data_IF_288905865230
#
_entry.id   IF_288905865230
#
_cell.length_a   1.000
_cell.length_b   1.000
_cell.length_c   1.000
_cell.angle_alpha   90.00
_cell.angle_beta   90.00
_cell.angle_gamma   90.00
#
_symmetry.space_group_name_H-M   'P 1'
#
loop_
_entity.id
_entity.type
_entity.pdbx_description
1 polymer ?
#
# COMPACT_ATOMS: atom_id res chain seq x y z
N UNK A 1 -13.40 81.02 12.62
CA UNK A 1 -13.25 80.82 13.67
C UNK A 1 -14.33 80.65 14.46
N UNK A 2 -14.62 79.54 15.25
CA UNK A 2 -13.68 78.65 15.98
C UNK A 2 -14.66 77.45 15.86
N UNK A 3 -14.61 76.04 15.48
CA UNK A 3 -15.81 75.07 15.98
C UNK A 3 -14.59 74.27 17.23
N UNK A 4 -15.13 74.00 18.36
CA UNK A 4 -14.57 73.42 19.33
C UNK A 4 -15.86 72.37 19.50
N UNK A 5 -15.51 71.02 19.25
CA UNK A 5 -15.84 69.93 19.41
C UNK A 5 -16.20 68.84 20.99
N UNK A 6 -17.72 68.62 21.42
CA UNK A 6 -17.51 67.85 22.48
C UNK A 6 -16.57 66.43 23.10
N UNK A 7 -15.52 66.42 23.57
CA UNK A 7 -15.05 64.92 23.93
C UNK A 7 -15.99 64.17 24.68
N UNK A 8 -16.22 62.72 24.00
CA UNK A 8 -16.68 61.85 24.96
C UNK A 8 -15.86 60.95 25.47
N UNK A 9 -16.50 60.44 27.18
CA UNK A 9 -15.50 60.04 27.98
C UNK A 9 -16.49 59.05 27.98
N UNK A 10 -15.84 57.45 27.33
CA UNK A 10 -16.61 56.64 27.72
C UNK A 10 -15.63 55.60 28.68
N UNK A 11 -15.62 55.04 29.50
CA UNK A 11 -14.13 54.67 30.22
C UNK A 11 -14.94 52.73 30.13
N UNK A 12 -13.45 52.03 29.88
CA UNK A 12 -13.70 50.79 29.23
C UNK A 12 -13.38 49.99 30.56
N UNK A 13 -14.25 49.05 31.01
CA UNK A 13 -12.81 48.03 31.76
C UNK A 13 -11.75 47.06 31.18
N UNK A 14 -10.50 46.67 31.81
CA UNK A 14 -9.55 45.87 31.21
C UNK A 14 -9.97 44.19 31.23
N UNK A 15 -9.90 43.81 30.25
CA UNK A 15 -10.41 42.00 30.27
C UNK A 15 -8.61 41.84 30.68
N UNK A 16 -8.66 40.66 31.51
CA UNK A 16 -7.53 40.26 32.26
C UNK A 16 -6.80 39.32 31.21
N UNK A 17 -5.98 38.93 31.14
CA UNK A 17 -5.19 38.42 29.93
C UNK A 17 -5.01 36.91 30.38
N UNK A 18 -5.91 35.66 30.88
CA UNK A 18 -5.05 34.40 31.46
C UNK A 18 -4.21 33.48 29.99
N UNK A 19 -2.71 33.66 30.50
CA UNK A 19 -2.23 32.65 29.26
C UNK A 19 -2.62 31.53 29.62
N UNK A 20 -3.33 30.81 28.90
CA UNK A 20 -3.73 29.20 28.67
C UNK A 20 -2.18 28.64 27.91
N UNK A 21 -1.56 28.17 28.65
CA UNK A 21 -0.41 27.25 28.00
C UNK A 21 -1.15 26.23 26.80
N UNK A 22 -1.38 26.11 25.76
CA UNK A 22 -1.90 25.20 24.61
C UNK A 22 -0.39 24.06 24.88
N UNK A 23 -0.38 23.03 26.08
CA UNK A 23 0.48 22.17 25.61
C UNK A 23 0.21 21.46 23.87
N UNK A 24 1.35 21.42 23.12
CA UNK A 24 1.54 21.06 21.74
C UNK A 24 1.48 19.66 22.14
N UNK A 25 0.29 18.87 21.28
CA UNK A 25 0.62 17.70 21.31
C UNK A 25 1.66 16.97 20.65
N UNK A 26 2.43 17.26 19.81
CA UNK A 26 3.24 17.07 18.91
C UNK A 26 4.73 16.49 19.37
N UNK A 27 4.75 17.02 20.76
CA UNK A 27 6.21 16.97 21.56
C UNK A 27 6.07 15.92 22.18
N UNK A 28 5.09 15.71 23.17
CA UNK A 28 4.90 14.23 23.86
C UNK A 28 4.91 13.26 23.29
N UNK A 29 4.17 13.09 21.68
CA UNK A 29 4.03 12.03 21.04
C UNK A 29 5.37 11.62 20.80
N UNK A 30 6.77 12.88 19.92
CA UNK A 30 7.51 12.60 19.53
C UNK A 30 9.05 11.82 20.65
N UNK A 31 8.71 12.12 22.10
CA UNK A 31 9.42 11.32 22.64
C UNK A 31 8.79 9.60 22.95
N UNK A 32 7.83 9.36 22.85
CA UNK A 32 7.26 8.07 23.10
C UNK A 32 7.61 7.36 22.13
N UNK A 33 7.38 7.93 20.64
CA UNK A 33 7.60 7.64 19.49
C UNK A 33 9.40 6.74 19.29
N UNK A 34 10.76 8.14 19.92
CA UNK A 34 12.01 7.88 19.84
C UNK A 34 12.31 6.59 20.81
N UNK A 35 11.30 6.28 21.71
CA UNK A 35 11.70 5.72 22.88
C UNK A 35 11.33 4.21 22.70
N UNK A 36 10.47 4.02 22.04
CA UNK A 36 10.00 2.80 21.08
C UNK A 36 10.80 2.46 20.44
N UNK A 37 11.38 3.49 19.58
CA UNK A 37 12.11 3.17 18.35
C UNK A 37 13.49 2.52 18.90
N UNK A 38 13.91 2.83 19.97
CA UNK A 38 14.95 2.14 20.60
C UNK A 38 14.62 0.85 21.50
N UNK A 39 13.96 0.68 21.97
CA UNK A 39 13.34 -0.68 22.41
C UNK A 39 13.17 -1.66 21.02
N UNK A 40 12.68 -1.19 20.18
CA UNK A 40 12.48 -1.95 19.03
C UNK A 40 14.26 -2.81 18.71
N UNK A 41 14.63 -1.52 18.33
CA UNK A 41 16.02 -2.04 17.58
C UNK A 41 17.04 -2.69 18.69
N UNK A 42 16.91 -2.77 19.86
CA UNK A 42 17.29 -3.27 21.06
C UNK A 42 17.13 -4.87 21.08
N UNK A 43 15.39 -5.01 20.91
CA UNK A 43 15.05 -6.53 20.60
C UNK A 43 15.13 -6.72 19.14
N UNK A 44 15.22 -6.42 18.31
CA UNK A 44 15.87 -7.11 17.20
C UNK A 44 17.61 -7.49 17.55
N UNK A 45 18.05 -6.57 17.87
CA UNK A 45 19.83 -6.76 18.14
C UNK A 45 20.13 -7.86 18.66
N UNK A 46 18.98 -8.21 19.78
CA UNK A 46 18.98 -9.20 21.14
C UNK A 46 18.48 -10.67 19.89
N UNK A 47 17.71 -10.36 19.15
CA UNK A 47 17.30 -11.28 18.15
C UNK A 47 18.34 -11.99 17.06
N UNK A 48 19.28 -10.93 16.99
CA UNK A 48 20.36 -11.97 16.06
C UNK A 48 19.74 -10.86 14.50
N UNK A 49 19.27 -9.81 14.93
CA UNK A 49 18.53 -8.77 13.25
C UNK A 49 19.12 -7.40 13.30
N UNK A 50 19.39 -7.05 12.31
CA UNK A 50 19.98 -5.82 12.05
C UNK A 50 18.74 -5.13 10.95
N UNK A 51 18.13 -3.99 11.77
CA UNK A 51 17.17 -3.09 10.91
C UNK A 51 18.20 -1.81 10.42
N UNK A 52 18.27 -1.91 9.33
CA UNK A 52 18.65 -1.17 8.21
C UNK A 52 17.59 0.15 7.37
N UNK A 53 16.66 1.07 7.85
CA UNK A 53 16.09 2.10 7.05
C UNK A 53 16.72 2.76 6.23
N UNK A 54 15.67 2.60 4.97
CA UNK A 54 15.83 2.61 3.48
C UNK A 54 15.82 4.23 2.89
N UNK A 55 14.44 4.56 3.42
CA UNK A 55 14.77 5.99 3.41
C UNK A 55 13.83 6.71 4.57
N UNK A 56 12.96 7.82 4.97
CA UNK A 56 12.59 8.13 5.71
C UNK A 56 11.81 8.01 6.67
N UNK A 57 10.69 7.28 5.78
CA UNK A 57 9.67 6.96 6.67
C UNK A 57 9.25 5.18 5.68
N UNK A 58 9.75 4.77 5.06
CA UNK A 58 9.70 3.77 4.74
C UNK A 58 10.91 2.74 4.38
N UNK A 59 10.25 1.59 4.45
CA UNK A 59 11.47 0.76 3.59
C UNK A 59 12.43 0.05 4.98
N UNK A 60 12.88 -0.70 5.05
CA UNK A 60 14.26 -1.06 5.80
C UNK A 60 14.67 -2.06 5.58
N UNK A 61 15.92 -2.40 5.04
CA UNK A 61 16.80 -3.64 4.50
C UNK A 61 17.17 -4.48 6.19
N UNK A 62 16.71 -5.91 6.37
CA UNK A 62 17.10 -6.48 6.90
C UNK A 62 18.62 -7.65 7.32
N UNK A 63 19.12 -7.75 7.95
CA UNK A 63 20.56 -8.56 7.85
C UNK A 63 20.67 -9.46 8.75
N UNK A 64 21.42 -10.30 8.99
CA UNK A 64 21.68 -11.79 10.18
C UNK A 64 20.51 -12.20 10.22
N UNK A 65 19.92 -12.99 9.22
CA UNK A 65 19.38 -13.90 9.02
C UNK A 65 19.00 -14.49 7.77
N UNK A 66 19.03 -15.79 7.83
CA UNK A 66 18.59 -16.91 6.78
C UNK A 66 17.34 -17.39 6.73
N UNK A 67 16.61 -16.89 5.62
CA UNK A 67 15.05 -17.12 5.68
C UNK A 67 14.81 -18.64 5.20
N UNK A 68 15.79 -19.38 4.71
CA UNK A 68 15.54 -20.82 4.00
C UNK A 68 15.98 -21.81 5.34
N UNK A 69 17.00 -21.27 6.03
CA UNK A 69 17.30 -22.19 7.65
C UNK A 69 16.05 -21.71 8.58
N UNK A 70 15.05 -20.72 8.38
CA UNK A 70 13.79 -21.17 9.57
C UNK A 70 14.16 -19.67 10.03
N UNK A 71 12.80 -19.28 10.52
CA UNK A 71 13.62 -18.03 12.09
C UNK A 71 12.36 -18.40 13.22
N UNK A 72 13.69 -17.99 14.17
CA UNK A 72 12.92 -18.37 15.28
C UNK A 72 11.89 -17.62 16.26
N UNK A 73 11.36 -18.06 16.85
CA UNK A 73 10.29 -16.78 17.71
C UNK A 73 10.25 -15.28 18.08
N UNK A 74 11.39 -14.84 18.16
CA UNK A 74 12.10 -13.61 18.67
C UNK A 74 12.67 -12.95 17.71
N UNK A 75 12.72 -13.78 16.34
CA UNK A 75 12.99 -13.68 14.74
C UNK A 75 11.93 -13.22 14.18
N UNK A 76 11.53 -13.47 13.89
CA UNK A 76 9.78 -13.60 13.39
C UNK A 76 9.30 -12.25 14.17
N UNK A 77 8.90 -12.10 15.89
CA UNK A 77 8.45 -11.19 16.23
C UNK A 77 9.11 -9.65 15.48
N UNK A 78 10.33 -9.87 15.68
CA UNK A 78 11.34 -8.25 15.47
C UNK A 78 11.22 -8.19 13.47
N UNK A 79 11.06 -8.92 12.77
CA UNK A 79 11.01 -8.88 11.26
C UNK A 79 8.99 -8.28 11.01
N UNK A 80 8.43 -9.14 12.13
CA UNK A 80 6.90 -8.34 12.06
C UNK A 80 7.28 -6.92 12.45
N UNK A 81 7.31 -6.26 13.74
CA UNK A 81 7.51 -5.37 14.11
C UNK A 81 8.04 -4.38 13.15
N UNK A 82 9.07 -4.75 12.61
CA UNK A 82 10.31 -3.79 11.47
C UNK A 82 9.05 -3.44 10.05
N UNK A 83 8.10 -4.46 9.82
CA UNK A 83 7.09 -4.85 8.72
C UNK A 83 5.99 -3.64 9.24
N UNK A 84 5.42 -3.36 9.95
CA UNK A 84 4.53 -2.72 10.66
C UNK A 84 5.08 -1.32 10.78
N UNK A 85 6.82 -1.08 11.39
CA UNK A 85 6.96 0.50 11.32
C UNK A 85 7.27 1.06 10.24
N UNK A 86 8.27 0.02 9.46
CA UNK A 86 8.44 0.58 8.12
C UNK A 86 7.90 -0.04 7.08
N UNK A 87 6.93 -0.54 7.44
CA UNK A 87 5.56 -0.74 6.09
C UNK A 87 5.77 -1.61 5.20
N UNK A 88 7.58 -1.97 4.27
CA UNK A 88 8.22 -2.83 3.57
C UNK A 88 9.60 -2.99 4.37
N UNK A 89 9.62 -4.11 4.30
CA UNK A 89 11.28 -4.84 4.83
C UNK A 89 11.74 -5.47 3.14
N UNK A 90 13.17 -5.82 3.28
CA UNK A 90 13.94 -6.17 2.39
C UNK A 90 14.74 -6.82 2.61
N UNK A 91 15.25 -7.85 1.98
CA UNK A 91 15.96 -9.34 2.63
C UNK A 91 17.24 -9.81 0.71
N UNK A 92 18.43 -9.81 1.34
CA UNK A 92 19.48 -10.09 0.20
C UNK A 92 19.92 -11.13 0.06
N UNK A 93 20.36 -11.75 -1.11
CA UNK A 93 21.09 -12.72 -0.93
C UNK A 93 20.16 -13.98 -0.15
N UNK A 94 19.06 -14.20 -0.22
CA UNK A 94 18.17 -15.23 0.12
C UNK A 94 17.92 -16.72 -1.00
N UNK A 95 18.75 -17.38 -0.55
CA UNK A 95 18.17 -18.77 -1.14
C UNK A 95 16.89 -19.65 -0.86
N UNK A 96 16.13 -19.07 -1.05
CA UNK A 96 14.66 -19.49 -0.57
C UNK A 96 13.99 -20.80 -1.49
N UNK A 97 13.80 -22.20 -2.05
CA UNK A 97 13.04 -22.60 -2.82
C UNK A 97 11.37 -22.47 -2.57
N UNK A 98 10.73 -22.97 -3.31
CA UNK A 98 8.96 -22.44 -3.44
C UNK A 98 8.56 -22.77 -1.63
N UNK A 99 9.05 -24.10 -1.33
CA UNK A 99 8.75 -24.99 -0.30
C UNK A 99 9.00 -23.69 1.06
N UNK A 100 10.34 -23.25 1.04
CA UNK A 100 11.02 -22.27 2.09
C UNK A 100 10.47 -21.11 2.03
N UNK A 101 9.83 -20.32 0.77
CA UNK A 101 8.82 -19.39 0.62
C UNK A 101 8.19 -19.02 1.39
N UNK A 102 6.87 -20.38 1.01
CA UNK A 102 5.51 -20.84 1.60
C UNK A 102 5.99 -21.07 3.47
N UNK A 103 7.08 -21.44 3.49
CA UNK A 103 7.47 -21.70 4.71
C UNK A 103 7.60 -20.56 5.43
N UNK A 104 8.42 -19.58 5.11
CA UNK A 104 8.80 -18.18 5.70
C UNK A 104 7.59 -17.54 5.48
N UNK A 105 7.03 -17.79 4.48
CA UNK A 105 5.45 -17.09 4.52
C UNK A 105 4.14 -17.12 5.63
N UNK A 106 4.12 -18.22 5.99
CA UNK A 106 3.81 -19.29 7.21
C UNK A 106 3.54 -18.41 8.50
N UNK A 107 4.65 -18.19 8.83
CA UNK A 107 5.25 -17.63 10.08
C UNK A 107 4.74 -16.21 10.52
N UNK A 108 3.70 -15.74 9.60
CA UNK A 108 3.28 -14.30 9.38
C UNK A 108 1.94 -14.30 9.32
N UNK A 109 1.14 -14.70 8.80
CA UNK A 109 0.24 -15.51 8.30
C UNK A 109 -0.65 -16.97 7.78
N UNK A 110 -1.64 -16.58 6.80
CA UNK A 110 -2.10 -18.04 6.31
C UNK A 110 -2.12 -17.30 4.86
N UNK A 111 -1.04 -18.29 3.93
CA UNK A 111 -1.11 -17.99 2.66
C UNK A 111 -2.61 -18.08 1.50
N UNK A 112 -2.41 -16.77 0.87
CA UNK A 112 -3.51 -17.02 0.27
C UNK A 112 -3.67 -18.17 -0.96
N UNK A 113 -4.44 -18.83 -1.08
CA UNK A 113 -4.83 -19.59 -2.79
C UNK A 113 -5.66 -18.76 -3.60
N UNK A 114 -5.18 -18.68 -4.69
CA UNK A 114 -5.75 -17.98 -6.14
C UNK A 114 -6.35 -18.82 -6.84
N UNK A 115 -7.82 -19.05 -6.72
CA UNK A 115 -8.65 -19.58 -8.05
C UNK A 115 -7.98 -20.07 -9.41
N UNK A 116 -7.39 -18.93 -9.51
CA UNK A 116 -6.57 -18.91 -11.08
C UNK A 116 -5.21 -18.29 -11.18
N UNK A 117 -4.21 -18.93 -11.42
CA UNK A 117 -2.90 -18.49 -11.33
C UNK A 117 -2.32 -18.88 -12.93
N UNK A 118 -1.32 -18.01 -13.08
CA UNK A 118 -0.72 -17.96 -14.49
C UNK A 118 -0.09 -19.72 -14.81
N UNK A 119 0.08 -19.87 -15.80
CA UNK A 119 1.09 -21.09 -15.90
C UNK A 119 2.50 -21.17 -15.68
N UNK A 120 2.97 -19.93 -15.50
CA UNK A 120 4.46 -20.03 -15.09
C UNK A 120 4.75 -20.46 -13.43
N UNK A 121 3.51 -20.18 -12.76
CA UNK A 121 3.13 -20.54 -11.76
C UNK A 121 3.55 -22.36 -11.13
N UNK A 122 4.25 -22.50 -10.23
CA UNK A 122 3.98 -24.10 -9.59
C UNK A 122 3.21 -24.46 -9.26
N UNK A 123 3.02 -25.99 -10.30
CA UNK A 123 1.82 -26.71 -10.23
C UNK A 123 1.65 -26.91 -8.53
N UNK A 124 2.61 -27.44 -8.10
CA UNK A 124 2.70 -28.05 -6.43
C UNK A 124 2.71 -27.16 -5.40
N UNK A 125 2.89 -26.20 -5.57
CA UNK A 125 2.77 -24.85 -4.63
C UNK A 125 1.73 -24.20 -4.83
N UNK A 126 0.06 -24.02 -5.12
CA UNK A 126 -0.99 -23.62 -4.94
C UNK A 126 -1.07 -21.91 -4.26
N UNK A 127 -0.03 -21.79 -3.16
CA UNK A 127 0.11 -20.87 -2.76
C UNK A 127 0.95 -19.64 -3.51
N UNK A 128 1.74 -19.57 -4.74
CA UNK A 128 2.53 -19.54 -5.40
C UNK A 128 2.26 -18.79 -6.18
N UNK A 129 2.18 -17.72 -6.71
CA UNK A 129 2.09 -16.98 -7.85
C UNK A 129 3.22 -16.36 -8.63
N UNK A 130 3.55 -16.92 -10.06
CA UNK A 130 4.25 -16.23 -10.33
C UNK A 130 4.56 -15.25 -11.07
N UNK A 131 5.52 -14.08 -11.29
CA UNK A 131 4.97 -12.61 -11.73
C UNK A 131 5.39 -12.55 -13.54
N UNK A 132 5.66 -13.60 -13.59
CA UNK A 132 6.49 -13.52 -15.89
C UNK A 132 5.33 -13.48 -16.06
N UNK A 133 3.95 -13.65 -15.57
CA UNK A 133 2.44 -13.97 -16.59
C UNK A 133 2.38 -12.01 -17.05
N UNK A 134 2.42 -11.32 -16.39
CA UNK A 134 1.79 -9.67 -17.07
C UNK A 134 2.34 -9.84 -18.29
N UNK A 135 3.65 -10.41 -18.46
CA UNK A 135 4.15 -10.76 -20.39
C UNK A 135 2.80 -11.40 -20.87
N UNK A 136 2.17 -12.37 -20.61
CA UNK A 136 1.60 -13.49 -21.27
C UNK A 136 -0.28 -13.02 -21.15
N UNK A 137 -1.02 -11.72 -20.58
CA UNK A 137 -2.07 -11.76 -20.02
C UNK A 137 -2.66 -10.88 -21.61
N UNK A 138 -1.62 -9.74 -21.68
CA UNK A 138 -1.93 -9.49 -23.30
C UNK A 138 -2.33 -10.48 -24.34
N UNK A 139 -1.29 -11.14 -24.90
CA UNK A 139 -1.68 -12.53 -25.26
C UNK A 139 -2.90 -13.07 -25.37
N UNK A 140 -2.93 -13.53 -24.33
CA UNK A 140 -4.56 -14.88 -23.71
C UNK A 140 -5.49 -13.97 -24.18
N UNK A 141 -5.39 -12.93 -24.59
CA UNK A 141 -6.61 -11.92 -24.86
C UNK A 141 -6.25 -11.48 -26.06
N UNK A 142 -5.32 -11.86 -27.18
CA UNK A 142 -4.91 -11.77 -28.53
C UNK A 142 -4.55 -10.27 -28.83
N UNK A 143 -3.53 -9.91 -27.77
CA UNK A 143 -3.40 -8.46 -27.44
C UNK A 143 -1.76 -8.47 -27.85
N UNK A 144 -1.17 -7.86 -28.72
CA UNK A 144 0.12 -7.90 -28.48
C UNK A 144 0.62 -7.12 -27.20
N UNK A 145 2.19 -7.22 -27.09
CA UNK A 145 2.64 -6.84 -25.89
C UNK A 145 2.36 -5.15 -25.67
N UNK A 146 3.09 -4.88 -26.59
CA UNK A 146 2.38 -2.86 -26.47
C UNK A 146 1.08 -2.61 -26.93
N UNK A 147 0.50 -2.96 -27.37
CA UNK A 147 -1.22 -2.94 -27.36
C UNK A 147 -1.74 -3.37 -26.02
N UNK A 148 -0.89 -4.34 -25.53
CA UNK A 148 -1.32 -4.74 -23.74
C UNK A 148 -1.11 -3.36 -22.87
N UNK A 149 0.12 -2.90 -22.90
CA UNK A 149 0.73 -2.09 -22.55
C UNK A 149 0.25 -0.39 -22.53
N UNK A 150 -0.55 -0.76 -23.49
CA UNK A 150 -0.92 1.11 -23.94
C UNK A 150 -2.42 0.95 -23.32
N UNK A 151 -3.00 -0.15 -23.27
CA UNK A 151 -4.33 -0.59 -22.96
C UNK A 151 -4.78 -0.87 -21.54
N UNK A 152 -3.52 -1.42 -20.95
CA UNK A 152 -3.80 -1.66 -19.49
C UNK A 152 -3.30 -0.51 -18.68
N UNK A 153 -4.14 0.02 -17.49
CA UNK A 153 -5.09 1.06 -16.67
C UNK A 153 -4.13 2.01 -16.38
N UNK A 154 -2.91 1.94 -16.50
CA UNK A 154 -1.34 2.32 -15.80
C UNK A 154 -1.16 3.79 -16.56
N UNK A 155 -1.47 4.93 -15.87
CA UNK A 155 -0.53 6.23 -16.00
C UNK A 155 0.04 6.27 -14.84
N UNK A 156 1.35 7.30 -15.12
CA UNK A 156 2.08 6.78 -13.74
C UNK A 156 1.57 7.62 -12.51
N UNK A 157 0.49 7.63 -12.63
CA UNK A 157 -0.61 8.17 -11.30
C UNK A 157 -1.70 7.15 -11.00
N UNK A 158 -2.00 6.21 -11.84
CA UNK A 158 -2.74 5.24 -11.87
C UNK A 158 -2.45 3.62 -11.70
N UNK A 159 -1.20 3.81 -11.71
CA UNK A 159 0.00 2.78 -11.59
C UNK A 159 0.34 2.46 -10.09
N UNK A 160 -0.27 2.91 -9.15
CA UNK A 160 -0.04 2.90 -7.60
C UNK A 160 -1.24 1.73 -7.22
N UNK A 161 -0.86 0.87 -6.42
CA UNK A 161 -1.95 -0.10 -6.23
C UNK A 161 -1.61 -0.88 -4.81
N UNK A 162 -2.37 -1.44 -4.04
CA UNK A 162 -2.27 -2.09 -3.38
C UNK A 162 -3.21 -3.51 -3.87
N UNK A 163 -2.71 -4.66 -3.69
CA UNK A 163 -3.08 -5.91 -3.96
C UNK A 163 -4.40 -6.52 -3.52
N UNK A 164 -5.33 -6.32 -5.06
CA UNK A 164 -6.67 -7.41 -4.64
C UNK A 164 -7.47 -6.19 -4.14
N UNK A 165 -7.09 -5.05 -4.16
CA UNK A 165 -7.79 -3.71 -3.33
C UNK A 165 -9.25 -3.08 -3.97
N UNK A 166 -9.87 -4.36 -4.51
CA UNK A 166 -11.37 -4.57 -5.25
C UNK A 166 -12.14 -5.21 -4.11
N UNK A 167 -11.38 -6.08 -3.80
CA UNK A 167 -11.76 -7.25 -2.79
C UNK A 167 -12.42 -6.33 -0.92
N UNK A 168 -13.32 -7.00 -0.76
CA UNK A 168 -13.58 -6.82 0.64
C UNK A 168 -12.77 -7.35 1.78
N UNK A 169 -12.06 -7.89 1.79
CA UNK A 169 -10.75 -8.69 2.59
C UNK A 169 -9.72 -8.63 1.99
N UNK A 170 -8.77 -7.42 1.38
CA UNK A 170 -7.26 -7.02 0.43
C UNK A 170 -6.65 -8.07 1.51
N UNK A 171 -5.71 -8.53 0.45
CA UNK A 171 -4.51 -9.75 1.40
C UNK A 171 -3.58 -8.31 2.92
N UNK A 172 -3.60 -9.23 3.35
CA UNK A 172 -2.81 -7.71 4.98
C UNK A 172 -1.60 -7.93 4.36
N UNK A 173 -0.49 -8.54 3.76
CA UNK A 173 0.98 -8.63 3.38
C UNK A 173 1.29 -9.49 2.20
N UNK A 174 2.25 -9.08 1.53
CA UNK A 174 2.70 -9.95 0.65
C UNK A 174 4.39 -10.07 0.52
N UNK A 175 4.45 -11.27 0.09
CA UNK A 175 5.96 -11.53 0.51
C UNK A 175 6.32 -11.79 -1.19
N UNK A 176 7.25 -10.98 -1.47
CA UNK A 176 7.96 -11.19 -3.33
C UNK A 176 9.24 -11.69 -3.29
N UNK A 177 9.51 -12.55 -3.94
CA UNK A 177 11.20 -13.29 -4.19
C UNK A 177 11.24 -12.71 -5.80
N UNK A 178 12.63 -12.42 -6.00
CA UNK A 178 13.43 -12.46 -7.01
C UNK A 178 13.97 -13.86 -6.99
N UNK A 179 13.77 -14.43 -8.43
CA UNK A 179 14.82 -15.47 -8.80
C UNK A 179 15.46 -15.00 -9.97
N UNK A 180 14.79 -14.47 -10.92
CA UNK A 180 15.50 -14.04 -12.42
C UNK A 180 15.56 -12.44 -12.34
N UNK A 181 15.96 -11.94 -12.75
CA UNK A 181 16.08 -9.61 -12.77
C UNK A 181 16.89 -9.58 -13.66
N UNK A 182 16.39 -8.47 -14.37
CA UNK A 182 17.24 -7.61 -15.40
C UNK A 182 18.69 -6.81 -14.45
N UNK A 183 19.66 -6.76 -14.93
CA UNK A 183 21.09 -5.92 -14.40
C UNK A 183 20.45 -4.88 -14.02
N UNK A 184 19.99 -3.86 -14.48
CA UNK A 184 18.91 -3.10 -14.31
C UNK A 184 17.49 -2.79 -14.78
N UNK A 185 17.16 -1.67 -14.39
CA UNK A 185 15.40 -1.63 -14.50
C UNK A 185 14.51 -2.43 -13.78
N UNK A 186 13.13 -2.37 -14.20
CA UNK A 186 12.08 -2.92 -13.42
C UNK A 186 12.23 -2.97 -11.87
N UNK A 187 12.84 -2.29 -11.44
CA UNK A 187 12.21 -1.57 -9.79
C UNK A 187 11.21 -1.53 -9.30
N UNK A 188 11.18 -1.47 -8.05
CA UNK A 188 9.74 -1.24 -7.41
C UNK A 188 9.80 -0.48 -6.21
N UNK A 189 8.40 0.23 -6.53
CA UNK A 189 8.76 1.86 -5.14
C UNK A 189 7.02 1.80 -4.70
N UNK A 190 7.62 1.70 -3.73
CA UNK A 190 5.81 1.77 -2.22
C UNK A 190 5.97 3.21 -1.91
N UNK A 191 4.82 3.42 -1.59
CA UNK A 191 4.57 4.53 -0.82
C UNK A 191 3.95 4.36 0.48
N UNK A 192 4.23 5.15 1.42
CA UNK A 192 3.83 4.87 2.94
C UNK A 192 2.43 6.03 2.98
N UNK A 193 1.44 4.98 2.72
CA UNK A 193 -0.08 5.71 2.79
C UNK A 193 -0.50 6.25 4.50
N UNK A 194 0.09 5.71 5.46
CA UNK A 194 0.16 6.10 7.03
C UNK A 194 0.28 7.37 7.22
N UNK A 195 1.81 7.50 6.74
CA UNK A 195 2.30 8.96 6.99
C UNK A 195 1.73 10.05 5.73
N UNK A 196 1.77 9.83 4.92
CA UNK A 196 0.92 10.63 3.56
C UNK A 196 -0.37 10.73 4.48
N UNK A 197 -1.33 9.94 4.90
CA UNK A 197 -2.75 10.57 5.80
C UNK A 197 -1.86 11.88 7.08
N UNK A 198 -1.02 11.44 7.44
CA UNK A 198 -0.35 12.62 9.08
C UNK A 198 -0.39 13.69 8.37
N UNK A 199 0.70 13.65 7.20
CA UNK A 199 1.08 14.89 6.14
C UNK A 199 0.25 15.65 5.57
N UNK A 200 -1.42 15.02 5.55
CA UNK A 200 -2.70 15.93 5.33
C UNK A 200 -2.60 17.23 6.23
N UNK A 201 -3.50 18.06 5.93
CA UNK A 201 -4.07 19.32 6.38
C UNK A 201 -5.21 19.17 7.67
N UNK A 202 -5.13 19.55 8.76
CA UNK A 202 -6.49 19.35 9.47
C UNK A 202 -7.71 19.23 9.22
N UNK A 203 -8.18 20.12 8.20
CA UNK A 203 -9.55 19.86 7.56
C UNK A 203 -9.72 18.79 6.43
N UNK A 204 -8.47 18.98 5.40
CA UNK A 204 -8.27 17.58 4.83
C UNK A 204 -8.58 16.25 5.30
N UNK A 205 -7.79 15.78 6.22
CA UNK A 205 -7.93 14.79 7.37
C UNK A 205 -9.38 14.46 8.08
N UNK A 206 -9.87 15.65 8.75
CA UNK A 206 -11.29 15.36 8.92
C UNK A 206 -12.26 15.16 7.39
N UNK A 207 -12.23 15.67 6.52
CA UNK A 207 -12.65 15.71 5.23
C UNK A 207 -12.75 14.15 4.70
N UNK A 208 -11.29 13.98 4.40
CA UNK A 208 -11.16 12.31 4.09
C UNK A 208 -11.64 10.79 4.92
N UNK A 209 -11.64 11.64 6.29
CA UNK A 209 -12.01 10.75 7.68
C UNK A 209 -13.72 9.96 7.36
N UNK A 210 -14.66 11.33 6.71
CA UNK A 210 -16.19 11.01 6.00
C UNK A 210 -15.96 10.05 4.99
N UNK A 211 -15.17 9.81 3.95
CA UNK A 211 -15.27 9.46 2.68
C UNK A 211 -15.18 8.05 2.71
N UNK A 212 -15.88 7.69 1.52
CA UNK A 212 -15.86 6.41 1.25
C UNK A 212 -15.65 6.05 -0.37
N UNK A 213 -14.99 4.79 -1.14
CA UNK A 213 -14.83 4.90 -2.55
C UNK A 213 -15.38 3.73 -2.87
N UNK A 214 -15.79 3.55 -4.42
CA UNK A 214 -15.97 2.01 -4.87
C UNK A 214 -14.79 1.80 -5.06
N UNK A 215 -14.14 0.63 -4.91
CA UNK A 215 -12.96 -0.04 -5.72
C UNK A 215 -13.71 -1.26 -6.71
N UNK A 216 -13.24 -1.00 -7.79
CA UNK A 216 -13.77 -2.38 -8.65
C UNK A 216 -12.61 -2.92 -9.85
N UNK A 217 -12.86 -3.64 -9.77
CA UNK A 217 -11.51 -4.50 -11.00
C UNK A 217 -12.01 -3.85 -12.42
N UNK A 218 -11.12 -3.47 -13.24
CA UNK A 218 -11.27 -3.20 -14.57
C UNK A 218 -11.22 -1.27 -14.73
N UNK A 219 -11.43 -0.75 -13.70
CA UNK A 219 -11.03 0.69 -13.60
C UNK A 219 -9.67 1.09 -14.78
N UNK A 220 -10.14 2.29 -15.45
CA UNK A 220 -9.11 2.97 -16.11
C UNK A 220 -8.70 1.72 -17.36
N UNK A 221 -9.58 0.79 -17.56
CA UNK A 221 -9.08 -0.19 -19.11
C UNK A 221 -9.87 0.81 -20.19
N UNK A 222 -8.61 0.36 -21.62
CA UNK A 222 -9.62 0.94 -22.84
C UNK A 222 -9.78 0.13 -23.67
N UNK A 223 -11.45 -0.22 -23.56
CA UNK A 223 -12.01 -1.21 -24.58
C UNK A 223 -11.55 -1.33 -25.99
N UNK A 224 -11.45 -2.00 -26.99
CA UNK A 224 -11.17 -2.15 -28.14
C UNK A 224 -12.62 -1.63 -28.78
N UNK A 225 -12.73 -1.01 -29.70
CA UNK A 225 -13.82 -1.11 -30.61
C UNK A 225 -14.37 -2.72 -30.80
N UNK A 226 -15.63 -2.94 -30.66
CA UNK A 226 -16.31 -3.80 -31.21
C UNK A 226 -15.90 -4.90 -30.47
N UNK A 227 -15.54 -6.33 -30.37
CA UNK A 227 -15.78 -7.53 -29.75
C UNK A 227 -14.23 -7.76 -28.82
N UNK A 228 -14.41 -7.57 -27.43
CA UNK A 228 -12.97 -7.45 -26.69
C UNK A 228 -13.44 -8.20 -25.74
N UNK A 229 -12.65 -9.53 -25.92
CA UNK A 229 -12.26 -10.83 -24.85
C UNK A 229 -12.06 -10.18 -23.51
N UNK A 230 -10.85 -9.58 -23.28
CA UNK A 230 -10.49 -8.93 -22.16
C UNK A 230 -12.01 -8.27 -20.99
N UNK A 231 -12.66 -7.59 -22.00
CA UNK A 231 -13.97 -6.78 -21.41
C UNK A 231 -14.72 -8.06 -20.67
N UNK A 232 -15.34 -8.88 -21.94
CA UNK A 232 -16.05 -10.17 -21.39
C UNK A 232 -15.56 -10.80 -20.26
N UNK A 233 -14.14 -10.87 -19.90
CA UNK A 233 -13.52 -11.53 -18.87
C UNK A 233 -13.67 -10.58 -17.65
N UNK A 234 -13.59 -9.11 -17.50
CA UNK A 234 -13.89 -8.74 -16.94
C UNK A 234 -15.25 -8.11 -16.00
N UNK A 235 -16.11 -8.64 -17.23
CA UNK A 235 -17.46 -9.08 -16.27
C UNK A 235 -18.03 -10.07 -15.99
N UNK A 236 -17.75 -10.68 -16.76
CA UNK A 236 -17.81 -12.14 -15.67
C UNK A 236 -16.79 -12.62 -14.70
N UNK A 237 -15.85 -12.14 -14.22
CA UNK A 237 -15.35 -11.95 -12.81
C UNK A 237 -15.13 -10.55 -12.06
N UNK A 238 -15.85 -9.87 -12.13
CA UNK A 238 -16.67 -8.43 -11.77
C UNK A 238 -16.21 -8.46 -9.77
N UNK A 239 -14.90 -7.73 -9.77
CA UNK A 239 -15.23 -7.58 -8.30
C UNK A 239 -14.95 -6.51 -8.00
N UNK A 240 -16.45 -5.86 -6.44
CA UNK A 240 -16.25 -4.29 -6.47
C UNK A 240 -16.50 -4.17 -4.97
N UNK A 241 -15.96 -3.46 -3.89
CA UNK A 241 -16.32 -3.13 -2.99
C UNK A 241 -16.17 -1.66 -2.54
N UNK A 242 -16.85 -1.07 -1.67
CA UNK A 242 -16.93 0.48 -1.26
C UNK A 242 -15.93 0.29 -0.23
N UNK A 243 -14.75 0.93 0.33
CA UNK A 243 -14.28 0.81 1.14
C UNK A 243 -13.86 2.05 2.14
N UNK A 244 -13.93 2.51 3.13
CA UNK A 244 -13.40 3.34 3.82
C UNK A 244 -11.99 3.91 2.83
N UNK A 245 -12.49 5.33 2.44
CA UNK A 245 -10.99 6.12 1.96
C UNK A 245 -9.85 6.07 3.34
N UNK A 246 -10.43 6.34 4.63
CA UNK A 246 -9.54 6.16 5.79
C UNK A 246 -9.40 5.16 6.43
N UNK A 247 -8.65 4.25 6.18
CA UNK A 247 -8.34 2.61 7.05
C UNK A 247 -8.03 3.16 8.34
N UNK A 248 -8.38 2.63 9.43
CA UNK A 248 -7.89 2.26 10.76
C UNK A 248 -7.12 0.93 10.42
N UNK A 249 -5.88 0.83 10.71
CA UNK A 249 -4.73 -0.08 10.88
C UNK A 249 -5.24 -1.50 11.98
N UNK A 250 -5.56 -2.76 11.78
CA UNK A 250 -5.92 -3.38 12.69
C UNK A 250 -4.66 -3.49 14.12
N UNK A 251 -3.37 -3.91 13.42
CA UNK A 251 -2.58 -3.64 14.33
C UNK A 251 -1.92 -2.50 15.33
N UNK A 252 -2.11 -1.25 14.34
CA UNK A 252 -1.29 -0.31 14.60
C UNK A 252 -2.14 0.83 15.20
N UNK A 253 -3.40 0.74 14.95
CA UNK A 253 -3.95 1.59 14.98
C UNK A 253 -3.68 3.36 13.92
N UNK A 254 -3.21 3.16 12.94
CA UNK A 254 -2.48 4.06 12.60
C UNK A 254 -3.87 4.45 11.26
N UNK A 255 -4.00 5.84 11.35
CA UNK A 255 -4.78 5.86 10.30
C UNK A 255 -4.33 6.03 8.72
N UNK A 256 -4.64 5.23 7.91
CA UNK A 256 -4.25 5.32 6.11
C UNK A 256 -4.68 6.12 5.51
N UNK A 257 -4.77 6.79 4.41
CA UNK A 257 -4.82 7.47 3.29
C UNK A 257 -4.90 6.10 2.23
N UNK A 258 -6.28 5.00 2.12
CA UNK A 258 -6.28 4.02 1.89
C UNK A 258 -6.57 4.37 -0.07
N UNK A 259 -6.27 5.25 -0.68
CA UNK A 259 -6.08 5.59 -1.96
C UNK A 259 -5.83 4.49 -2.89
N UNK A 260 -6.09 3.54 -3.33
CA UNK A 260 -5.81 3.02 -4.17
C UNK A 260 -6.29 2.94 -5.98
N UNK A 261 -4.99 4.15 -6.59
CA UNK A 261 -5.32 4.83 -7.99
C UNK A 261 -5.74 3.32 -8.73
N UNK A 262 -5.10 2.00 -8.89
CA UNK A 262 -5.59 0.96 -9.56
C UNK A 262 -7.03 0.45 -9.37
N UNK A 263 -7.36 0.99 -8.89
CA UNK A 263 -9.11 0.10 -8.31
C UNK A 263 -10.01 1.24 -7.91
N UNK A 264 -9.85 2.39 -7.43
CA UNK A 264 -10.83 3.47 -6.97
C UNK A 264 -11.25 3.67 -8.51
N UNK A 265 -12.80 3.87 -8.58
CA UNK A 265 -13.36 4.17 -9.50
C UNK A 265 -14.31 5.45 -9.35
N UNK A 266 -14.86 5.34 -7.82
CA UNK A 266 -15.31 6.58 -8.02
C UNK A 266 -15.78 7.15 -5.70
N UNK A 267 -15.82 8.19 -5.27
CA UNK A 267 -16.15 8.29 -4.16
C UNK A 267 -17.81 8.38 -4.07
N UNK A 268 -18.33 7.69 -3.12
CA UNK A 268 -19.49 7.47 -2.74
C UNK A 268 -20.33 9.05 -2.33
N UNK A 269 -21.40 9.28 -3.25
CA UNK A 269 -22.35 10.62 -2.61
C UNK A 269 -21.92 11.99 -3.61
N UNK A 270 -20.12 11.15 -4.06
CA UNK A 270 -19.95 13.04 -5.30
C UNK A 270 -20.16 12.37 -6.63
N UNK A 271 -20.45 13.82 -7.42
CA UNK A 271 -20.00 13.60 -8.45
C UNK A 271 -18.82 13.27 -9.15
N UNK A 272 -19.26 12.64 -10.39
CA UNK A 272 -17.85 12.22 -11.21
C UNK A 272 -16.66 13.31 -11.39
N UNK A 273 -16.80 14.41 -11.32
CA UNK A 273 -15.67 15.63 -11.52
C UNK A 273 -14.96 15.77 -10.20
N UNK A 274 -16.10 15.95 -8.90
CA UNK A 274 -15.44 16.21 -7.99
C UNK A 274 -14.83 15.11 -7.65
N UNK A 275 -15.20 13.57 -7.38
CA UNK A 275 -14.38 12.59 -6.93
C UNK A 275 -13.21 12.73 -7.50
N UNK A 276 -13.44 12.53 -9.59
CA UNK A 276 -12.33 12.85 -10.08
C UNK A 276 -10.67 14.06 -9.36
N UNK A 277 -11.60 15.03 -8.93
CA UNK A 277 -10.59 16.26 -8.33
C UNK A 277 -9.76 15.60 -7.04
N UNK A 278 -10.70 15.40 -6.49
CA UNK A 278 -10.26 14.94 -4.64
C UNK A 278 -9.27 13.59 -4.73
N UNK A 279 -9.67 12.27 -5.76
CA UNK A 279 -9.26 11.30 -5.39
C UNK A 279 -7.57 11.98 -6.16
N UNK A 280 -7.34 12.84 -7.48
CA UNK A 280 -6.48 13.15 -7.63
C UNK A 280 -5.42 13.94 -6.91
N UNK A 281 -6.03 14.79 -5.92
CA UNK A 281 -5.35 15.67 -5.19
C UNK A 281 -4.74 14.70 -3.73
N UNK A 282 -5.65 13.56 -3.31
CA UNK A 282 -5.20 12.58 -2.31
C UNK A 282 -3.69 11.68 -3.43
N UNK A 283 -4.07 11.46 -4.63
CA UNK A 283 -3.26 10.14 -5.02
C UNK A 283 -2.17 10.91 -5.33
N UNK A 284 -2.06 12.33 -5.19
CA UNK A 284 -1.00 13.27 -5.63
C UNK A 284 -0.44 13.54 -4.40
N UNK A 285 -0.54 13.31 -3.06
CA UNK A 285 -0.44 13.76 -1.79
C UNK A 285 0.41 11.86 -1.13
N UNK A 286 -0.23 11.08 -1.58
CA UNK A 286 -0.16 9.61 -1.04
C UNK A 286 1.18 9.33 -2.08
N UNK A 287 1.58 9.91 -3.49
CA UNK A 287 2.83 9.28 -4.41
C UNK A 287 3.84 10.57 -4.10
N UNK A 288 3.86 11.60 -2.97
CA UNK A 288 4.97 12.05 -2.90
C UNK A 288 6.38 11.55 -2.54
N UNK A 289 7.60 12.06 -3.10
CA UNK A 289 8.65 11.47 -3.25
C UNK A 289 9.19 11.52 -1.74
N UNK A 290 8.92 12.10 -0.86
CA UNK A 290 9.12 12.17 1.01
C UNK A 290 8.67 10.86 1.70
N UNK A 291 7.54 10.16 0.85
CA UNK A 291 6.71 9.04 1.41
C UNK A 291 7.00 7.42 0.73
N UNK A 292 8.49 7.73 -0.05
CA UNK A 292 8.46 6.39 -0.77
C UNK A 292 9.56 5.88 -0.30
N UNK A 293 9.54 4.96 -1.08
CA UNK A 293 11.18 4.14 -1.11
C UNK A 293 11.11 3.53 -2.45
N UNK A 294 12.39 2.90 -3.51
CA UNK A 294 12.36 2.75 -4.27
C UNK A 294 13.50 1.45 -3.91
N UNK A 295 13.44 0.26 -4.38
CA UNK A 295 13.88 -0.79 -4.27
C UNK A 295 14.55 -1.32 -5.48
N UNK A 296 15.95 -1.63 -5.86
CA UNK A 296 16.82 -2.40 -7.10
C UNK A 296 16.45 -3.68 -6.96
N UNK A 297 16.10 -4.49 -7.51
CA UNK A 297 16.07 -6.40 -7.42
C UNK A 297 17.54 -6.71 -7.55
N UNK A 298 17.73 -7.60 -6.63
CA UNK A 298 18.54 -8.46 -7.38
C UNK A 298 18.40 -10.40 -7.05
N UNK A 299 19.08 -11.03 -8.59
CA UNK A 299 18.81 -12.76 -7.78
C UNK A 299 18.50 -12.77 -6.10
N UNK A 300 18.07 -13.51 -5.55
CA UNK A 300 17.93 -14.08 -4.57
C UNK A 300 17.57 -12.72 -3.25
N UNK A 301 16.52 -11.45 -3.92
CA UNK A 301 16.25 -10.81 -3.05
C UNK A 301 14.81 -10.35 -2.65
N UNK A 302 14.17 -10.40 -1.23
CA UNK A 302 12.63 -10.76 -1.12
C UNK A 302 12.59 -9.42 -0.61
N UNK A 303 11.15 -8.95 -0.70
CA UNK A 303 10.65 -7.40 -0.33
C UNK A 303 9.34 -8.05 0.58
N UNK A 304 9.18 -7.93 1.64
CA UNK A 304 7.95 -8.01 2.34
C UNK A 304 7.28 -6.82 2.66
N UNK A 305 5.85 -6.59 2.54
CA UNK A 305 5.57 -5.05 2.58
C UNK A 305 3.81 -5.81 3.56
N UNK A 306 3.96 -4.98 3.97
CA UNK A 306 2.12 -4.70 4.92
C UNK A 306 1.21 -3.56 3.53
N UNK A 307 0.29 -4.59 2.95
CA UNK A 307 -0.73 -3.84 1.87
C UNK A 307 -1.50 -3.09 2.35
N UNK A 308 -1.83 -3.06 4.11
CA UNK A 308 -2.91 -2.53 4.52
C UNK A 308 -2.79 -1.07 4.67
N UNK A 309 -1.09 -0.83 4.38
CA UNK A 309 -0.31 1.19 4.95
C UNK A 309 0.09 0.97 3.66
N UNK A 310 0.20 0.62 2.53
CA UNK A 310 1.12 0.78 1.01
C UNK A 310 0.74 1.01 0.28
N UNK A 311 0.47 1.79 -0.83
CA UNK A 311 0.76 1.27 -2.33
C UNK A 311 2.21 0.96 -2.78
N UNK A 312 2.12 0.27 -4.25
CA UNK A 312 3.71 -0.04 -4.63
C UNK A 312 3.21 -0.04 -6.18
N UNK A 313 4.42 0.47 -6.93
CA UNK A 313 4.23 0.64 -8.36
C UNK A 313 5.80 -0.53 -8.97
N UNK A 314 5.32 -0.95 -9.80
CA UNK A 314 6.01 -1.58 -10.87
C UNK A 314 6.18 -0.82 -12.12
N UNK A 315 7.26 -0.13 -12.44
CA UNK A 315 7.81 0.41 -13.32
C UNK A 315 7.73 -0.27 -14.37
N UNK A 316 7.99 0.24 -15.93
CA UNK A 316 7.54 -0.65 -17.09
C UNK A 316 8.76 -0.77 -17.72
N UNK A 317 9.85 0.69 -16.85
CA UNK A 317 10.74 0.53 -17.77
C UNK A 317 12.05 -0.66 -18.04
N UNK A 318 11.88 -1.90 -17.75
CA UNK A 318 12.17 -2.76 -18.38
C UNK A 318 12.07 -3.60 -19.81
N UNK A 319 10.44 -3.52 -20.02
CA UNK A 319 10.29 -3.54 -20.99
C UNK A 319 11.20 -3.78 -22.46
N UNK A 320 12.25 -2.83 -22.26
CA UNK A 320 13.20 -2.59 -23.51
C UNK A 320 14.40 -3.41 -23.26
N UNK A 321 14.92 -4.50 -22.58
CA UNK A 321 15.77 -4.96 -22.05
C UNK A 321 15.94 -6.37 -22.49
N UNK A 322 15.30 -6.93 -22.94
CA UNK A 322 14.94 -8.21 -23.39
C UNK A 322 15.49 -9.37 -22.57
N UNK A 323 14.88 -8.95 -21.61
CA UNK A 323 15.90 -9.83 -19.97
C UNK A 323 14.87 -10.54 -19.53
N UNK A 324 14.54 -11.97 -18.47
CA UNK A 324 13.38 -12.59 -18.01
C UNK A 324 13.81 -11.87 -16.84
N UNK A 325 12.53 -11.67 -16.08
CA UNK A 325 12.18 -10.78 -14.80
C UNK A 325 11.22 -12.03 -14.26
N UNK A 326 11.49 -13.13 -13.92
CA UNK A 326 10.89 -13.56 -12.80
C UNK A 326 10.82 -13.80 -11.63
N UNK A 327 9.52 -13.51 -10.64
CA UNK A 327 9.74 -13.37 -9.38
C UNK A 327 8.42 -14.68 -9.01
N UNK A 328 8.46 -14.97 -7.82
CA UNK A 328 7.04 -15.52 -7.46
C UNK A 328 6.67 -14.77 -5.87
N UNK A 329 5.77 -14.81 -5.40
CA UNK A 329 4.66 -13.81 -4.72
C UNK A 329 4.03 -14.52 -3.91
N UNK A 330 3.63 -14.83 -2.45
CA UNK A 330 2.89 -15.19 -1.56
C UNK A 330 2.12 -13.60 -1.08
N UNK A 331 0.87 -13.93 -0.58
CA UNK A 331 -0.12 -13.17 -0.53
C UNK A 331 -0.47 -13.91 1.13
N UNK A 332 -0.58 -13.27 2.14
CA UNK A 332 -1.63 -13.41 3.38
C UNK A 332 -2.49 -12.74 3.44
N UNK A 333 -3.50 -13.37 4.04
CA UNK A 333 -4.54 -13.29 4.24
C UNK A 333 -4.89 -12.14 5.02
N UNK A 334 -6.05 -11.02 4.79
CA UNK A 334 -6.20 -9.89 5.45
C UNK A 334 -8.20 -10.48 6.39
N UNK A 335 -8.28 -8.94 6.79
CA UNK A 335 -9.43 -8.55 7.41
C UNK A 335 -10.15 -7.29 6.28
N UNK A 336 -11.13 -6.92 6.67
CA UNK A 336 -12.02 -6.49 6.21
C UNK A 336 -11.74 -5.14 6.58
N UNK A 337 -11.44 -4.14 5.70
CA UNK A 337 -10.98 -2.90 6.36
C UNK A 337 -12.06 -1.80 6.95
N UNK A 338 -11.66 -1.09 8.06
CA UNK A 338 -12.68 -0.48 8.44
C UNK A 338 -12.27 1.02 8.84
N UNK A 339 -13.82 1.80 8.79
CA UNK A 339 -13.11 3.49 8.30
C UNK A 339 -13.08 3.79 9.89
N UNK A 340 -12.48 5.11 10.34
CA UNK A 340 -12.21 5.90 11.11
C UNK A 340 -13.62 6.02 12.26
N UNK A 341 -14.97 5.69 11.22
CA UNK A 341 -16.55 6.08 12.30
C UNK A 341 -16.67 4.33 12.81
N UNK A 342 -15.83 3.35 12.66
CA UNK A 342 -15.98 2.08 12.85
C UNK A 342 -16.77 1.06 12.16
N UNK A 343 -17.41 1.76 10.64
CA UNK A 343 -18.17 1.63 9.75
C UNK A 343 -17.34 0.51 8.55
N UNK A 344 -17.48 -1.18 8.70
CA UNK A 344 -16.46 -1.66 8.17
C UNK A 344 -16.84 -1.65 6.29
N UNK A 345 -15.97 -2.15 5.46
CA UNK A 345 -16.25 -1.91 4.11
C UNK A 345 -17.00 -3.17 3.45
N UNK A 346 -17.82 -2.08 2.45
CA UNK A 346 -19.28 -3.29 2.23
C UNK A 346 -19.06 -3.49 0.62
N UNK A 347 -19.18 -4.85 0.58
CA UNK A 347 -19.03 -5.55 -1.17
C UNK A 347 -20.25 -5.37 -1.59
N UNK A 348 -19.88 -5.01 -2.81
CA UNK A 348 -21.01 -4.47 -3.83
C UNK A 348 -21.19 -5.58 -5.19
N UNK A 349 -20.31 -7.03 -5.23
CA UNK A 349 -20.17 -7.67 -6.36
C UNK A 349 -18.55 -8.70 -6.10
N UNK A 350 -19.29 -9.87 -6.15
CA UNK A 350 -17.45 -10.62 -6.82
C UNK A 350 -17.03 -10.91 -5.39
N UNK A 351 -17.40 -10.35 -4.53
CA UNK A 351 -16.69 -10.84 -2.65
C UNK A 351 -17.12 -10.72 -2.07
N UNK A 352 -16.60 -11.98 -1.08
CA UNK A 352 -17.35 -12.24 0.07
C UNK A 352 -15.76 -12.47 1.12
N UNK A 353 -16.16 -12.24 2.26
CA UNK A 353 -14.58 -12.00 3.65
C UNK A 353 -14.43 -14.00 3.36
N UNK A 354 -13.30 -14.12 3.63
CA UNK A 354 -12.81 -15.70 3.74
C UNK A 354 -12.85 -16.93 2.58
N UNK A 355 -13.35 -16.05 1.54
CA UNK A 355 -13.56 -16.83 -0.04
C UNK A 355 -12.86 -15.88 -0.98
N UNK A 356 -11.51 -16.75 -1.28
CA UNK A 356 -10.63 -16.30 -2.46
C UNK A 356 -11.09 -17.00 -3.88
#
# INVERSE_FOLDING_TARGET
>A
MTMRSAKDTATSPTRDSAQDTVTDPTKDNAKDTATDAAAERAAARAAGIEVLPAAGHIGAEIQGVDLAAGLGAAQVAAVRAAVLRWKVVFFRDQRLDHAGHVAFARLFGDPVVLPRRGKASPAGYPEIETTADRLELGGRFGMEHEEWLRRRRHTLLRGWHCDHGARVDPPAFTILRAETVPPYGGDTTWANLATAYAGLSAPLRAFADTLRAEHRLGVGYQPRPGDDAYVRHLLDHQTATVHPLVRVHPETGERVLFVNGYYVEQITGLSRPESAAILGLLTEQATRPEYTVRFRWEPGSVAFWDNRATVHLAPGDNAHLDHPRTMHRVMLTGDVPVGVDGTPSEPLLGSEAGRW
#
